data_IF_959417137952
#
_entry.id   IF_959417137952
#
_cell.length_a   1.000
_cell.length_b   1.000
_cell.length_c   1.000
_cell.angle_alpha   90.00
_cell.angle_beta   90.00
_cell.angle_gamma   90.00
#
_symmetry.space_group_name_H-M   'P 1'
#
loop_
_entity.id
_entity.type
_entity.pdbx_description
1 polymer ?
#
# COMPACT_ATOMS: atom_id res chain seq x y z
N UNK A 1 -16.20 -24.88 7.53
CA UNK A 1 -15.93 -24.03 8.31
C UNK A 1 -15.65 -22.76 7.28
N UNK A 2 -16.70 -21.65 8.05
CA UNK A 2 -16.49 -19.76 7.82
C UNK A 2 -15.29 -19.95 7.08
N UNK A 3 -15.47 -19.64 6.01
CA UNK A 3 -13.73 -18.76 5.77
C UNK A 3 -13.26 -17.03 6.03
N UNK A 4 -12.17 -17.07 6.26
CA UNK A 4 -12.03 -16.01 6.96
C UNK A 4 -10.66 -15.07 6.23
N UNK A 5 -11.31 -14.12 5.57
CA UNK A 5 -10.26 -13.16 4.79
C UNK A 5 -9.71 -12.24 5.14
N UNK A 6 -8.29 -12.57 5.29
CA UNK A 6 -7.81 -11.05 5.82
C UNK A 6 -7.06 -10.25 4.81
N UNK A 7 -7.10 -9.37 4.19
CA UNK A 7 -6.31 -8.33 3.17
C UNK A 7 -5.63 -7.53 3.89
N UNK A 8 -4.45 -7.41 3.65
CA UNK A 8 -3.72 -6.42 3.58
C UNK A 8 -3.05 -5.28 3.30
N UNK A 9 -2.63 -3.72 3.53
CA UNK A 9 -2.20 -3.29 2.74
C UNK A 9 -0.59 -3.78 2.81
N UNK A 10 -0.16 -3.11 1.87
CA UNK A 10 1.66 -3.47 2.05
C UNK A 10 2.48 -1.84 2.73
N UNK A 11 2.83 -1.10 2.17
CA UNK A 11 3.13 0.41 2.51
C UNK A 11 2.90 0.88 3.63
N UNK A 12 3.71 0.65 4.53
CA UNK A 12 3.17 0.98 5.87
C UNK A 12 2.78 0.54 6.83
N UNK A 13 2.53 -0.66 6.61
CA UNK A 13 1.31 -2.35 7.15
C UNK A 13 2.36 -3.28 7.49
N UNK A 14 2.67 -3.85 6.03
CA UNK A 14 3.75 -4.46 6.13
C UNK A 14 5.26 -4.88 6.31
N UNK A 15 4.93 -3.58 5.73
CA UNK A 15 6.55 -2.99 5.61
C UNK A 15 6.99 -1.30 5.38
N UNK A 16 7.90 -1.03 6.62
CA UNK A 16 8.03 0.41 7.01
C UNK A 16 8.97 0.81 5.58
N UNK A 17 8.35 0.97 4.46
CA UNK A 17 8.60 1.53 3.04
C UNK A 17 8.85 2.98 3.02
N UNK A 18 8.67 3.77 3.58
CA UNK A 18 8.29 5.15 4.14
C UNK A 18 10.11 6.12 3.71
N UNK A 19 11.31 5.45 4.26
CA UNK A 19 12.58 5.92 3.94
C UNK A 19 12.25 5.89 2.46
N UNK A 20 12.65 4.68 1.53
CA UNK A 20 12.27 4.77 -0.08
C UNK A 20 11.62 5.47 -0.93
N UNK A 21 10.17 5.33 -0.20
CA UNK A 21 9.49 6.39 -0.83
C UNK A 21 9.54 7.64 -0.91
N UNK A 22 9.91 8.49 0.10
CA UNK A 22 10.35 9.74 0.90
C UNK A 22 11.36 10.59 0.04
N UNK A 23 12.29 9.67 -0.23
CA UNK A 23 13.64 9.95 -0.67
C UNK A 23 13.28 10.34 -2.30
N UNK A 24 12.69 9.29 -2.87
CA UNK A 24 12.15 8.86 -4.01
C UNK A 24 11.23 9.93 -4.43
N UNK A 25 10.26 10.41 -4.09
CA UNK A 25 9.93 11.62 -3.88
C UNK A 25 10.73 13.10 -3.83
N UNK A 26 11.46 13.45 -2.94
CA UNK A 26 12.21 14.27 -3.10
C UNK A 26 13.15 14.35 -4.32
N UNK A 27 13.58 13.08 -4.98
CA UNK A 27 14.45 13.34 -6.12
C UNK A 27 13.76 13.82 -6.84
N UNK A 28 12.37 13.10 -6.99
CA UNK A 28 11.61 13.94 -8.55
C UNK A 28 11.07 15.17 -8.27
N UNK A 29 10.97 15.86 -6.61
CA UNK A 29 10.94 17.02 -6.61
C UNK A 29 11.70 18.11 -7.03
N UNK A 30 12.95 17.65 -6.58
CA UNK A 30 14.46 18.09 -7.27
C UNK A 30 14.44 18.40 -8.46
N UNK A 31 13.99 17.37 -9.37
CA UNK A 31 13.88 17.49 -10.59
C UNK A 31 12.95 18.68 -11.35
N UNK A 32 11.96 19.22 -10.85
CA UNK A 32 11.30 20.21 -10.96
C UNK A 32 11.54 21.79 -10.36
N UNK A 33 12.60 21.86 -9.42
CA UNK A 33 13.22 22.61 -8.95
C UNK A 33 12.19 22.77 -7.31
N UNK A 34 11.74 21.75 -6.93
CA UNK A 34 11.22 22.21 -5.69
C UNK A 34 12.05 21.12 -4.04
N UNK A 35 12.50 22.16 -3.70
CA UNK A 35 13.78 21.76 -2.57
C UNK A 35 12.68 21.39 -1.26
N UNK A 36 13.03 20.19 -0.54
CA UNK A 36 12.28 19.87 0.75
C UNK A 36 12.97 18.75 1.17
N UNK A 37 13.16 18.73 2.53
CA UNK A 37 13.38 17.46 2.80
C UNK A 37 12.90 16.12 2.71
N UNK A 38 13.09 15.04 2.68
CA UNK A 38 12.34 13.58 2.56
C UNK A 38 11.98 13.30 3.66
N UNK A 39 12.80 13.71 4.94
CA UNK A 39 11.84 13.60 6.46
C UNK A 39 10.66 14.60 6.62
N UNK A 40 10.18 15.26 5.77
CA UNK A 40 8.82 15.98 5.39
C UNK A 40 8.24 15.71 5.17
N UNK A 41 8.38 14.09 3.75
CA UNK A 41 7.46 13.64 2.24
C UNK A 41 7.03 12.41 3.09
N UNK A 42 6.74 12.35 4.41
CA UNK A 42 6.38 10.78 4.91
C UNK A 42 4.47 11.11 4.42
N UNK A 43 3.81 12.19 3.86
CA UNK A 43 2.40 12.21 3.32
C UNK A 43 2.46 11.58 2.29
N UNK A 44 3.85 11.28 1.33
CA UNK A 44 3.60 10.28 0.10
C UNK A 44 3.48 9.14 0.17
N UNK A 45 3.51 8.36 1.67
CA UNK A 45 3.45 7.27 1.77
C UNK A 45 2.29 6.57 2.02
N UNK A 46 1.36 6.11 0.72
CA UNK A 46 0.06 5.09 1.05
C UNK A 46 -0.49 5.90 0.14
N UNK A 47 -0.67 7.45 -0.16
CA UNK A 47 -1.50 7.61 -1.06
C UNK A 47 -1.34 8.04 -2.69
N UNK A 48 -1.80 7.89 -3.67
CA UNK A 48 -1.51 7.90 -5.10
C UNK A 48 -0.59 9.01 -5.29
N UNK A 49 0.62 9.01 -6.05
CA UNK A 49 1.59 9.95 -6.39
C UNK A 49 1.03 10.79 -7.01
N UNK A 50 0.21 10.92 -7.90
CA UNK A 50 -0.63 11.73 -8.40
C UNK A 50 -1.19 12.99 -7.61
N UNK A 51 -2.36 12.20 -6.37
CA UNK A 51 -2.64 13.67 -5.66
C UNK A 51 -1.70 13.92 -4.79
N UNK A 52 -0.68 13.48 -4.75
CA UNK A 52 0.76 14.28 -3.75
C UNK A 52 1.27 15.02 -4.98
N UNK A 53 2.10 14.94 -6.00
CA UNK A 53 2.95 15.49 -6.56
C UNK A 53 1.92 16.91 -6.77
N UNK A 54 0.26 16.63 -6.94
CA UNK A 54 -0.69 18.26 -7.70
C UNK A 54 -0.60 18.85 -6.18
N UNK A 55 -0.07 18.70 -5.27
CA UNK A 55 0.38 19.98 -4.63
C UNK A 55 1.60 20.62 -4.48
N UNK A 56 2.39 20.34 -5.54
CA UNK A 56 3.45 21.43 -5.56
C UNK A 56 4.00 21.11 -6.98
N UNK A 57 3.13 20.86 -7.84
CA UNK A 57 3.39 21.44 -9.25
C UNK A 57 1.93 21.06 -10.05
N UNK A 58 1.90 21.51 -10.99
CA UNK A 58 0.78 21.66 -12.53
C UNK A 58 0.37 20.00 -12.91
N UNK A 59 -0.54 19.82 -13.19
CA UNK A 59 -0.97 18.61 -13.36
C UNK A 59 -0.15 18.12 -14.71
N UNK A 60 0.29 18.56 -15.85
CA UNK A 60 1.11 18.98 -16.66
C UNK A 60 2.59 17.92 -16.53
N UNK A 61 3.20 18.54 -15.60
CA UNK A 61 4.33 18.34 -14.91
C UNK A 61 4.33 16.51 -14.05
N UNK A 62 2.92 16.72 -13.81
CA UNK A 62 3.03 15.22 -12.79
C UNK A 62 3.21 14.12 -13.26
N UNK A 63 2.85 13.68 -14.19
CA UNK A 63 3.48 12.61 -15.11
C UNK A 63 5.34 12.63 -15.21
N UNK A 64 5.86 13.12 -15.63
CA UNK A 64 7.21 13.81 -15.56
C UNK A 64 7.81 13.01 -14.14
N UNK A 65 7.10 13.64 -13.15
CA UNK A 65 7.75 13.95 -11.84
C UNK A 65 7.35 12.20 -11.11
N UNK A 66 5.97 11.67 -12.08
CA UNK A 66 6.05 10.48 -11.26
C UNK A 66 7.58 9.38 -12.04
N UNK A 67 7.84 9.73 -13.26
CA UNK A 67 8.72 8.87 -13.89
C UNK A 67 10.01 9.22 -13.51
N UNK A 68 10.36 10.50 -12.95
CA UNK A 68 11.39 10.50 -12.17
C UNK A 68 11.64 10.13 -10.67
N UNK A 69 10.40 9.86 -9.78
CA UNK A 69 10.07 8.89 -8.82
C UNK A 69 10.07 7.68 -8.98
N UNK A 70 10.39 7.01 -10.26
CA UNK A 70 10.27 5.81 -10.52
C UNK A 70 11.49 4.95 -10.53
N UNK A 71 12.32 5.87 -11.64
CA UNK A 71 13.82 5.93 -11.60
C UNK A 71 14.61 5.57 -10.53
N UNK A 72 14.42 6.44 -9.47
CA UNK A 72 14.90 6.44 -8.11
C UNK A 72 14.48 5.23 -7.25
N UNK A 73 13.27 5.02 -7.36
CA UNK A 73 12.40 3.77 -6.68
C UNK A 73 13.04 2.63 -7.07
N UNK A 74 13.01 1.60 -8.36
CA UNK A 74 13.34 0.49 -9.08
C UNK A 74 14.66 0.68 -8.87
N UNK A 75 15.63 1.74 -8.83
CA UNK A 75 16.94 1.81 -8.83
C UNK A 75 17.60 1.08 -7.09
N UNK A 76 17.08 2.10 -6.14
CA UNK A 76 17.43 2.03 -4.95
C UNK A 76 16.52 2.13 -4.43
N UNK A 77 15.26 3.03 -4.04
CA UNK A 77 14.42 3.32 -2.97
C UNK A 77 13.64 1.96 -2.50
N UNK A 78 13.19 0.73 -3.37
CA UNK A 78 12.37 -0.65 -2.97
C UNK A 78 13.18 -1.03 -1.94
N UNK A 79 14.52 -1.00 -2.02
CA UNK A 79 15.70 -1.53 -1.30
C UNK A 79 15.99 -0.86 0.41
N UNK A 80 15.21 0.27 0.33
CA UNK A 80 15.24 1.51 1.61
C UNK A 80 13.81 0.82 2.20
N UNK A 81 13.33 -0.34 2.46
CA UNK A 81 12.46 -0.69 2.72
C UNK A 81 12.83 -2.11 3.91
N UNK A 82 11.69 -2.17 4.89
CA UNK A 82 12.24 -3.37 5.94
C UNK A 82 11.07 -3.65 6.55
N UNK A 83 10.64 -5.21 6.41
CA UNK A 83 9.31 -5.16 7.28
C UNK A 83 9.02 -4.94 8.78
N UNK A 84 8.45 -4.61 9.05
CA UNK A 84 7.79 -4.55 10.61
C UNK A 84 8.60 -5.21 11.52
N UNK A 85 8.66 -4.98 12.54
CA UNK A 85 8.67 -6.25 13.89
C UNK A 85 7.54 -6.68 14.38
N UNK A 86 7.72 -8.73 13.92
CA UNK A 86 6.35 -9.16 14.54
C UNK A 86 5.84 -9.39 13.09
N UNK A 87 5.68 -8.94 12.27
CA UNK A 87 4.70 -8.58 10.88
C UNK A 87 5.04 -10.69 10.59
N UNK A 88 6.17 -11.31 10.31
CA UNK A 88 6.09 -12.50 10.16
C UNK A 88 5.74 -13.55 11.21
N UNK A 89 5.87 -13.14 12.30
CA UNK A 89 5.00 -13.72 13.21
C UNK A 89 3.55 -13.72 13.54
N UNK A 90 3.00 -12.86 13.33
CA UNK A 90 1.43 -12.35 12.63
C UNK A 90 1.18 -13.31 12.15
N UNK A 91 1.62 -13.23 10.41
CA UNK A 91 1.60 -13.91 9.42
C UNK A 91 0.97 -15.67 9.56
N UNK A 92 2.28 -16.24 10.40
CA UNK A 92 2.14 -17.71 10.50
C UNK A 92 1.27 -17.63 11.41
N UNK A 93 0.71 -17.03 12.47
CA UNK A 93 -0.16 -17.60 13.46
C UNK A 93 -1.90 -17.03 12.92
N UNK A 94 -1.77 -16.49 11.97
CA UNK A 94 -3.06 -16.42 11.41
C UNK A 94 -3.51 -17.71 10.42
N UNK A 95 -2.17 -18.19 9.30
CA UNK A 95 -2.33 -19.37 8.60
C UNK A 95 -2.83 -20.28 9.47
N UNK A 96 -1.83 -20.52 10.94
CA UNK A 96 -2.03 -21.13 11.67
C UNK A 96 -3.60 -21.38 12.45
N UNK A 97 -4.14 -20.65 12.04
CA UNK A 97 -5.79 -20.24 12.66
C UNK A 97 -6.60 -20.42 11.52
N UNK A 98 -6.21 -20.57 10.60
CA UNK A 98 -7.34 -21.22 9.26
C UNK A 98 -7.49 -19.88 8.88
N UNK A 99 -6.92 -18.34 8.65
CA UNK A 99 -6.96 -17.50 7.80
C UNK A 99 -6.57 -17.64 6.41
N UNK A 100 -7.27 -17.11 5.60
CA UNK A 100 -7.00 -16.84 4.22
C UNK A 100 -6.22 -15.36 4.19
N UNK A 101 -5.14 -15.69 3.52
CA UNK A 101 -4.43 -13.86 3.73
C UNK A 101 -3.85 -13.44 2.07
N UNK A 102 -4.71 -12.04 2.14
CA UNK A 102 -4.34 -11.21 0.56
C UNK A 102 -3.41 -10.59 0.49
N UNK A 103 -2.88 -9.37 -0.50
CA UNK A 103 -2.27 -8.47 -0.25
C UNK A 103 -3.47 -7.59 -0.98
N UNK A 104 -4.04 -6.14 -0.55
CA UNK A 104 -4.47 -5.07 -1.47
C UNK A 104 -3.56 -4.07 -1.38
N UNK A 105 -3.13 -3.42 -2.43
CA UNK A 105 -2.07 -2.15 -2.20
C UNK A 105 -2.48 -1.24 -3.54
N UNK A 106 -2.08 -0.14 -3.22
CA UNK A 106 -1.88 0.81 -4.09
C UNK A 106 -0.71 1.03 -5.02
N UNK A 107 -0.13 0.44 -4.16
CA UNK A 107 1.50 0.33 -4.96
C UNK A 107 1.53 -0.53 -6.26
N UNK A 108 2.02 -0.36 -7.20
CA UNK A 108 2.21 -1.58 -8.46
C UNK A 108 2.37 -2.75 -8.10
N UNK A 109 1.27 -3.67 -8.52
CA UNK A 109 1.77 -4.92 -8.62
C UNK A 109 2.47 -5.67 -8.35
N UNK A 110 3.71 -5.61 -10.03
CA UNK A 110 4.87 -5.99 -10.00
C UNK A 110 5.99 -5.64 -8.47
N UNK A 111 5.91 -4.23 -8.60
CA UNK A 111 6.53 -4.32 -7.45
C UNK A 111 6.36 -4.77 -6.34
N UNK A 112 4.74 -4.39 -5.83
CA UNK A 112 4.55 -5.75 -4.38
C UNK A 112 5.12 -7.05 -4.46
N UNK A 113 4.66 -7.80 -5.69
CA UNK A 113 5.43 -8.97 -5.94
C UNK A 113 6.93 -9.16 -5.34
N UNK A 114 7.71 -8.28 -5.94
CA UNK A 114 9.24 -8.13 -5.91
C UNK A 114 9.54 -7.86 -4.14
N UNK A 115 8.89 -7.03 -3.89
CA UNK A 115 9.30 -6.36 -2.38
C UNK A 115 8.77 -7.56 -1.33
N UNK A 116 7.61 -8.34 -1.51
CA UNK A 116 7.52 -9.39 -0.87
C UNK A 116 7.70 -10.97 -0.98
N UNK A 117 8.58 -10.78 -2.08
CA UNK A 117 9.48 -12.02 -2.65
C UNK A 117 10.61 -11.70 -1.85
N UNK A 118 11.54 -10.59 -1.94
CA UNK A 118 12.12 -9.70 -1.12
C UNK A 118 12.77 -10.58 -0.06
N UNK A 119 11.74 -10.02 0.72
CA UNK A 119 11.57 -10.11 2.41
C UNK A 119 11.21 -12.10 2.55
N UNK A 120 10.89 -12.67 1.92
CA UNK A 120 10.29 -13.87 1.78
C UNK A 120 8.87 -13.68 2.40
N UNK A 121 7.99 -12.96 2.23
CA UNK A 121 6.67 -12.46 2.87
C UNK A 121 5.21 -13.36 1.83
N UNK A 122 5.47 -12.98 0.25
CA UNK A 122 4.89 -13.71 -0.38
C UNK A 122 4.13 -15.17 -0.27
N UNK A 123 5.16 -16.34 0.07
CA UNK A 123 4.34 -17.37 -0.01
C UNK A 123 3.05 -17.15 1.49
N UNK A 124 2.93 -16.51 1.99
CA UNK A 124 1.93 -16.65 2.91
C UNK A 124 0.60 -16.13 2.23
N UNK A 125 0.84 -15.33 1.33
CA UNK A 125 -0.68 -14.88 0.09
C UNK A 125 -1.11 -15.17 -0.57
N UNK A 126 -2.24 -15.92 -0.53
CA UNK A 126 -2.90 -16.76 -1.68
C UNK A 126 -3.14 -15.99 -2.84
N UNK A 127 -3.16 -14.44 -2.84
CA UNK A 127 -2.72 -13.58 -4.04
C UNK A 127 -2.06 -12.39 -3.02
N UNK A 128 -1.26 -11.14 -4.30
CA UNK A 128 -1.00 -10.11 -4.07
C UNK A 128 -1.66 -9.51 -5.61
N UNK A 129 -2.40 -8.17 -4.68
CA UNK A 129 -3.82 -7.14 -5.67
C UNK A 129 -2.49 -6.50 -5.76
N UNK A 130 -1.91 -5.31 -6.85
CA UNK A 130 -1.70 -4.46 -7.17
C UNK A 130 -2.32 -3.21 -7.46
N UNK A 131 -2.01 -2.12 -7.87
CA UNK A 131 -2.23 -1.00 -8.63
C UNK A 131 -1.74 -1.91 -10.20
N UNK A 132 -2.29 -1.65 -11.43
CA UNK A 132 -1.97 -2.22 -12.82
C UNK A 132 -0.73 -0.77 -13.00
N UNK A 133 -0.26 -0.91 -13.79
CA UNK A 133 1.10 -0.31 -14.24
C UNK A 133 0.53 1.29 -14.88
N UNK A 134 -0.60 1.30 -15.35
CA UNK A 134 -1.29 2.28 -15.63
C UNK A 134 -1.97 3.50 -15.42
N UNK A 135 -1.70 3.75 -13.96
CA UNK A 135 -2.33 4.58 -13.24
C UNK A 135 -3.89 4.93 -12.91
N UNK A 136 -4.73 4.10 -13.81
CA UNK A 136 -5.80 3.98 -14.06
C UNK A 136 -7.05 3.73 -12.76
N UNK A 137 -8.52 4.16 -13.04
CA UNK A 137 -8.96 3.92 -11.47
C UNK A 137 -9.30 2.56 -11.04
N UNK A 138 -8.46 1.52 -11.96
CA UNK A 138 -8.08 0.08 -11.21
C UNK A 138 -7.61 0.23 -9.97
N UNK A 139 -6.54 1.06 -9.84
CA UNK A 139 -5.08 1.50 -8.72
C UNK A 139 -5.57 2.06 -7.85
N UNK A 140 -7.12 2.59 -7.92
CA UNK A 140 -7.89 3.11 -6.41
C UNK A 140 -8.08 1.99 -5.17
N UNK A 141 -7.79 2.09 -4.35
CA UNK A 141 -7.80 0.63 -2.50
C UNK A 141 -9.23 0.15 -2.72
N UNK A 142 -10.35 1.04 -3.05
CA UNK A 142 -11.96 0.05 -3.14
C UNK A 142 -11.56 -1.24 -4.41
N UNK A 143 -10.70 -0.61 -5.51
CA UNK A 143 -10.94 -1.33 -6.86
C UNK A 143 -10.05 -2.53 -6.31
N UNK A 144 -9.12 -2.47 -6.17
CA UNK A 144 -7.89 -3.34 -5.63
C UNK A 144 -8.29 -4.26 -4.84
N UNK A 145 -9.16 -3.77 -3.59
CA UNK A 145 -9.47 -4.66 -2.59
C UNK A 145 -10.91 -5.25 -3.37
N UNK A 146 -11.31 -4.98 -4.01
CA UNK A 146 -12.35 -5.77 -5.37
C UNK A 146 -12.01 -6.75 -5.79
N UNK A 147 -11.13 -6.31 -6.73
CA UNK A 147 -9.95 -7.71 -7.03
C UNK A 147 -9.15 -8.52 -6.21
N UNK A 148 -9.08 -8.64 -5.21
CA UNK A 148 -8.67 -9.35 -4.08
C UNK A 148 -9.52 -10.02 -3.63
N UNK A 149 -10.66 -9.83 -3.35
CA UNK A 149 -11.59 -10.34 -2.77
C UNK A 149 -12.45 -11.56 -4.25
N UNK A 150 -12.42 -10.90 -5.39
CA UNK A 150 -12.69 -11.71 -6.12
C UNK A 150 -11.69 -13.05 -6.84
N UNK A 151 -10.64 -12.11 -6.50
CA UNK A 151 -9.21 -13.69 -6.28
C UNK A 151 -9.78 -14.49 -5.45
N UNK A 152 -10.16 -14.18 -4.19
CA UNK A 152 -10.59 -15.54 -3.12
C UNK A 152 -11.76 -15.99 -2.97
N UNK A 153 -12.36 -15.82 -4.34
CA UNK A 153 -13.90 -16.25 -4.29
C UNK A 153 -14.44 -15.93 -3.37
N UNK A 154 -14.27 -15.00 -2.69
CA UNK A 154 -14.97 -14.19 -1.12
C UNK A 154 -16.74 -14.34 -1.54
N UNK A 155 -17.83 -14.71 -1.16
CA UNK A 155 -19.25 -14.83 -1.56
C UNK A 155 -19.26 -14.06 0.16
N UNK A 156 -19.54 -14.29 1.15
CA UNK A 156 -19.65 -13.47 2.31
C UNK A 156 -18.48 -12.37 2.77
N UNK A 157 -19.02 -11.10 2.53
CA UNK A 157 -18.61 -9.88 2.78
C UNK A 157 -18.42 -9.99 4.64
N UNK A 158 -18.73 -10.21 5.03
CA UNK A 158 -18.79 -10.30 6.44
C UNK A 158 -17.44 -11.18 7.52
N UNK A 159 -17.32 -12.24 6.22
CA UNK A 159 -16.26 -12.68 6.64
C UNK A 159 -14.49 -12.23 6.50
N UNK A 160 -14.82 -11.08 5.83
CA UNK A 160 -13.84 -10.41 5.04
C UNK A 160 -13.41 -9.35 5.92
N UNK A 161 -11.73 -8.74 6.05
CA UNK A 161 -10.99 -7.41 6.66
C UNK A 161 -10.05 -7.58 6.02
N UNK A 162 -9.96 -5.59 5.89
CA UNK A 162 -8.88 -5.08 5.43
C UNK A 162 -7.94 -4.64 6.75
N UNK A 163 -6.93 -4.93 7.06
CA UNK A 163 -5.94 -3.80 7.71
C UNK A 163 -5.16 -3.00 7.10
N UNK A 164 -5.03 -1.85 7.34
CA UNK A 164 -4.24 -0.94 6.38
C UNK A 164 -3.58 0.62 7.67
N UNK A 165 -2.84 1.31 7.26
CA UNK A 165 -2.56 2.54 8.09
C UNK A 165 -2.74 3.53 7.55
N UNK A 166 -3.38 3.66 6.33
CA UNK A 166 -3.94 5.26 5.61
C UNK A 166 -5.33 4.80 5.79
N UNK A 167 -6.05 6.52 5.74
CA UNK A 167 -7.50 6.60 5.20
C UNK A 167 -8.43 5.70 4.05
N UNK A 168 -7.13 6.00 3.07
CA UNK A 168 -7.40 5.33 1.66
C UNK A 168 -8.01 3.87 2.16
N UNK A 169 -7.43 3.01 3.30
CA UNK A 169 -7.88 1.53 3.39
C UNK A 169 -8.92 1.66 4.59
N UNK A 170 -9.32 2.17 5.11
CA UNK A 170 -10.47 2.44 5.92
C UNK A 170 -11.38 2.62 4.50
N UNK A 171 -11.76 4.05 4.15
CA UNK A 171 -12.61 4.35 2.99
C UNK A 171 -12.63 3.04 1.82
N UNK A 172 -11.78 2.72 1.45
CA UNK A 172 -11.75 1.81 0.77
C UNK A 172 -12.64 0.38 1.19
N UNK A 173 -12.06 -0.48 2.55
CA UNK A 173 -12.99 -1.26 3.12
C UNK A 173 -14.33 -1.17 3.04
N UNK A 174 -14.79 0.29 3.81
CA UNK A 174 -15.94 0.63 3.83
C UNK A 174 -16.71 0.73 2.31
N UNK A 175 -16.40 1.26 1.68
CA UNK A 175 -17.22 1.36 0.07
C UNK A 175 -16.78 -0.32 -0.56
N UNK A 176 -15.78 -1.32 -0.18
CA UNK A 176 -15.98 -2.76 -0.84
C UNK A 176 -17.10 -3.53 0.16
N UNK A 177 -17.58 -2.90 1.43
CA UNK A 177 -18.67 -3.57 2.00
C UNK A 177 -18.05 -4.57 3.22
N UNK A 178 -16.35 -4.44 3.31
CA UNK A 178 -16.06 -5.20 4.39
C UNK A 178 -15.52 -4.47 5.88
N UNK A 179 -14.79 -5.10 6.68
CA UNK A 179 -14.38 -4.85 7.65
C UNK A 179 -13.63 -3.63 7.66
N UNK A 180 -13.18 -3.25 8.15
CA UNK A 180 -11.72 -2.08 8.31
C UNK A 180 -11.10 -2.15 9.61
N UNK A 181 -9.64 -2.56 10.09
CA UNK A 181 -8.68 -2.57 10.75
C UNK A 181 -7.86 -0.91 10.44
N UNK A 182 -7.61 -0.31 11.36
CA UNK A 182 -6.61 0.64 11.70
C UNK A 182 -5.13 0.27 12.20
N UNK A 183 -4.39 0.88 11.80
CA UNK A 183 -2.69 0.36 12.15
C UNK A 183 -2.03 1.48 12.59
N UNK A 184 -1.84 1.73 13.67
CA UNK A 184 -1.25 3.07 14.67
C UNK A 184 0.62 2.95 13.92
N UNK A 185 1.07 1.75 14.13
CA UNK A 185 2.49 1.71 14.09
C UNK A 185 2.98 2.28 12.34
N UNK A 186 2.41 2.26 11.37
CA UNK A 186 2.08 2.74 10.03
C UNK A 186 2.03 4.54 10.25
N UNK A 187 2.18 5.34 8.87
CA UNK A 187 2.19 6.61 8.56
C UNK A 187 0.59 7.55 8.84
N UNK A 188 0.05 6.64 9.23
CA UNK A 188 -1.60 7.27 9.48
C UNK A 188 -1.37 7.70 10.97
N UNK A 189 -2.10 8.99 11.20
CA UNK A 189 -2.55 9.15 12.49
C UNK A 189 -3.93 8.73 13.20
N UNK A 190 -3.46 8.46 14.59
CA UNK A 190 -5.05 7.92 14.70
C UNK A 190 -6.78 9.02 14.56
N UNK A 191 -6.06 9.82 14.85
CA UNK A 191 -7.36 10.72 14.09
C UNK A 191 -7.68 11.13 12.52
N UNK A 192 -6.67 10.84 11.51
CA UNK A 192 -6.92 10.12 10.18
C UNK A 192 -8.32 8.85 9.81
N UNK A 193 -7.47 8.07 10.69
CA UNK A 193 -7.99 6.77 10.54
C UNK A 193 -9.69 6.97 11.46
N UNK A 194 -9.90 7.16 12.21
CA UNK A 194 -10.86 7.35 13.31
C UNK A 194 -12.11 8.29 12.63
N UNK A 195 -11.37 9.26 11.19
CA UNK A 195 -12.63 9.94 11.02
C UNK A 195 -12.69 9.32 8.99
N UNK A 196 -11.83 8.52 8.84
CA UNK A 196 -12.81 7.73 7.68
C UNK A 196 -13.53 6.73 8.05
#
# INVERSE_FOLDING_TARGET
MQERIILFDLDGTLTDSGPGIMKASQFALRAYGVERDWQELDFFVGPPLDETFGQFMPKEDIPGAIDQFRVYYHDVGWLENEPYPGVREMLDTLQKNGFRLFVATSKLESMAVQVLGHFGLAPYFEAICGAPGDNTQAGKKVNVIRAALQKAGCTDLTQAMILGDRKHDIIGGKLAGIRTAGILYGYGSREELAQA
#
